data_IF_615509300800
#
_entry.id   IF_615509300800
#
_cell.length_a   1.000
_cell.length_b   1.000
_cell.length_c   1.000
_cell.angle_alpha   90.00
_cell.angle_beta   90.00
_cell.angle_gamma   90.00
#
_symmetry.space_group_name_H-M   'P 1'
#
loop_
_entity.id
_entity.type
_entity.pdbx_description
1 polymer ?
#
# COMPACT_ATOMS: atom_id res chain seq x y z
N UNK A 1 34.69 -55.78 11.55
CA UNK A 1 35.06 -55.07 10.87
C UNK A 1 34.29 -55.37 9.39
N UNK A 2 33.09 -54.76 9.77
CA UNK A 2 32.13 -54.96 7.92
C UNK A 2 32.88 -54.35 6.75
N UNK A 3 33.38 -55.78 6.36
CA UNK A 3 34.33 -55.10 4.26
C UNK A 3 33.34 -53.89 3.58
N UNK A 4 34.41 -53.21 3.37
CA UNK A 4 33.95 -52.40 2.47
C UNK A 4 32.91 -52.62 0.92
N UNK A 5 33.19 -53.72 0.89
CA UNK A 5 32.79 -53.75 -0.57
C UNK A 5 30.69 -54.37 0.08
N UNK A 6 30.42 -54.73 1.34
CA UNK A 6 29.30 -55.00 1.98
C UNK A 6 28.68 -53.42 2.57
N UNK A 7 29.39 -52.33 2.53
CA UNK A 7 28.86 -50.91 2.15
C UNK A 7 28.89 -50.28 1.21
N UNK A 8 29.39 -50.76 0.04
CA UNK A 8 29.15 -50.46 -1.07
C UNK A 8 28.27 -50.72 -1.52
N UNK A 9 28.22 -52.30 -1.96
CA UNK A 9 26.47 -52.61 -2.28
C UNK A 9 25.62 -52.20 -1.89
N UNK A 10 25.44 -51.85 0.00
CA UNK A 10 24.21 -50.99 0.27
C UNK A 10 23.63 -49.93 -0.37
N UNK A 11 25.51 -49.25 0.01
CA UNK A 11 24.88 -47.94 -1.16
C UNK A 11 24.38 -47.61 -2.35
N UNK A 12 24.81 -49.10 -3.24
CA UNK A 12 24.29 -49.01 -4.45
C UNK A 12 23.13 -49.22 -4.91
N UNK A 13 22.88 -50.47 -3.54
CA UNK A 13 21.30 -50.70 -3.66
C UNK A 13 20.38 -49.49 -3.03
N UNK A 14 20.96 -48.23 -2.33
CA UNK A 14 20.10 -47.74 -1.79
C UNK A 14 19.99 -46.41 -3.36
N UNK A 15 20.87 -46.62 -3.39
CA UNK A 15 21.06 -45.08 -5.01
C UNK A 15 20.10 -45.69 -6.20
N UNK A 16 20.54 -47.08 -5.91
CA UNK A 16 18.72 -47.72 -7.27
C UNK A 16 17.46 -47.74 -6.54
N UNK A 17 17.31 -47.69 -5.15
CA UNK A 17 16.06 -47.47 -4.81
C UNK A 17 14.96 -46.04 -4.81
N UNK A 18 16.52 -44.67 -4.79
CA UNK A 18 15.74 -43.50 -4.54
C UNK A 18 15.33 -42.95 -6.25
N UNK A 19 16.70 -43.64 -6.72
CA UNK A 19 16.74 -43.47 -8.29
C UNK A 19 15.85 -44.11 -9.14
N UNK A 20 15.07 -45.64 -8.85
CA UNK A 20 14.13 -45.60 -9.60
C UNK A 20 12.97 -45.27 -9.04
N UNK A 21 12.71 -43.92 -8.29
CA UNK A 21 11.32 -44.02 -8.10
C UNK A 21 10.77 -43.07 -9.42
N UNK A 22 9.80 -43.89 -10.23
CA UNK A 22 9.39 -43.22 -11.36
C UNK A 22 8.79 -41.67 -10.86
N UNK A 23 9.05 -40.49 -10.95
CA UNK A 23 8.71 -39.00 -10.90
C UNK A 23 7.59 -39.58 -11.25
N UNK A 24 6.25 -38.84 -10.43
CA UNK A 24 4.93 -39.53 -10.71
C UNK A 24 4.45 -38.84 -11.88
N UNK A 25 4.52 -39.35 -13.19
CA UNK A 25 3.97 -38.18 -14.51
C UNK A 25 2.87 -37.50 -14.31
N UNK A 26 2.51 -36.22 -14.11
CA UNK A 26 1.29 -35.23 -14.02
C UNK A 26 0.42 -36.07 -14.91
N UNK A 27 -0.48 -36.86 -14.56
CA UNK A 27 -1.97 -37.85 -14.74
C UNK A 27 -2.40 -37.09 -16.15
N UNK A 28 -2.34 -37.31 -17.40
CA UNK A 28 -2.94 -35.88 -18.10
C UNK A 28 -4.46 -36.55 -17.82
N UNK A 29 -5.47 -35.42 -17.44
CA UNK A 29 -7.01 -35.25 -17.24
C UNK A 29 -7.46 -35.78 -18.66
N UNK A 30 -7.94 -36.90 -18.92
CA UNK A 30 -8.66 -37.34 -20.19
C UNK A 30 -9.90 -36.36 -19.75
N UNK A 31 -9.86 -35.64 -20.69
CA UNK A 31 -11.45 -35.33 -21.29
C UNK A 31 -12.64 -35.78 -21.66
N UNK A 32 -13.53 -36.14 -21.10
CA UNK A 32 -14.26 -36.84 -21.12
C UNK A 32 -15.59 -36.03 -22.45
N UNK A 33 -15.17 -36.47 -23.31
CA UNK A 33 -16.18 -35.76 -24.70
C UNK A 33 -17.85 -36.16 -24.50
N UNK A 34 -18.86 -36.13 -24.63
CA UNK A 34 -19.94 -36.37 -24.45
C UNK A 34 -20.55 -36.97 -25.45
N UNK A 35 -21.85 -37.55 -24.95
CA UNK A 35 -22.53 -38.57 -26.04
C UNK A 35 -23.99 -37.43 -25.59
N UNK A 36 -23.70 -36.82 -27.25
CA UNK A 36 -25.35 -36.18 -28.02
C UNK A 36 -26.40 -36.45 -27.29
N UNK A 37 -26.51 -34.91 -27.98
CA UNK A 37 -27.94 -34.41 -28.75
C UNK A 37 -28.21 -33.32 -29.16
N UNK A 38 -27.60 -33.42 -30.85
CA UNK A 38 -28.44 -32.55 -31.82
C UNK A 38 -28.24 -31.13 -31.56
N UNK A 39 -27.62 -30.89 -33.00
CA UNK A 39 -28.24 -29.68 -33.64
C UNK A 39 -27.57 -28.35 -33.91
N UNK A 40 -27.05 -28.05 -35.03
CA UNK A 40 -26.99 -27.23 -36.05
C UNK A 40 -25.58 -26.13 -36.00
N UNK A 41 -25.09 -26.26 -36.89
CA UNK A 41 -24.11 -25.63 -38.00
C UNK A 41 -23.09 -24.26 -37.18
N UNK A 42 -22.04 -24.69 -38.29
CA UNK A 42 -21.05 -24.13 -38.51
C UNK A 42 -20.19 -23.02 -37.78
N UNK A 43 -18.79 -22.78 -38.71
CA UNK A 43 -17.28 -22.60 -37.81
C UNK A 43 -16.76 -21.28 -38.35
N UNK A 44 -15.64 -20.57 -37.11
CA UNK A 44 -15.09 -20.03 -37.86
C UNK A 44 -13.72 -19.55 -37.24
N UNK A 45 -12.59 -20.01 -37.69
CA UNK A 45 -11.12 -20.30 -38.45
C UNK A 45 -10.49 -18.74 -37.23
N UNK A 46 -9.90 -19.85 -36.73
CA UNK A 46 -7.61 -19.56 -37.13
C UNK A 46 -7.75 -17.86 -36.58
N UNK A 47 -6.78 -18.03 -35.48
CA UNK A 47 -5.43 -16.88 -36.16
C UNK A 47 -4.57 -17.18 -34.60
N UNK A 48 -2.98 -17.71 -35.05
CA UNK A 48 -1.84 -17.20 -34.23
C UNK A 48 -1.36 -16.15 -33.86
N UNK A 49 -0.31 -16.59 -32.97
CA UNK A 49 0.99 -16.08 -32.71
C UNK A 49 1.52 -14.63 -32.56
N UNK A 50 2.46 -13.90 -31.64
CA UNK A 50 3.49 -13.29 -31.87
C UNK A 50 3.52 -11.96 -31.29
N UNK A 51 4.06 -11.90 -30.26
CA UNK A 51 4.49 -9.97 -29.58
C UNK A 51 5.38 -10.17 -28.10
N UNK A 52 6.26 -10.91 -28.10
CA UNK A 52 7.18 -11.20 -27.17
C UNK A 52 8.93 -11.27 -27.23
N UNK A 53 9.46 -10.32 -27.90
CA UNK A 53 10.88 -10.19 -28.55
C UNK A 53 11.07 -8.65 -29.07
N UNK A 54 11.04 -7.86 -28.58
CA UNK A 54 11.34 -6.56 -29.01
C UNK A 54 11.59 -5.19 -27.62
N UNK A 55 12.08 -6.06 -26.53
CA UNK A 55 12.18 -5.10 -25.41
C UNK A 55 14.25 -5.55 -24.76
N UNK A 56 14.66 -6.02 -25.36
CA UNK A 56 15.72 -6.20 -24.92
C UNK A 56 17.27 -5.61 -26.14
N UNK A 57 16.91 -4.81 -27.18
CA UNK A 57 17.67 -4.51 -27.78
C UNK A 57 18.46 -2.93 -28.14
N UNK A 58 17.15 -2.61 -27.07
CA UNK A 58 17.48 -0.82 -26.98
C UNK A 58 18.15 -0.58 -25.78
N UNK A 59 18.48 -1.14 -24.75
CA UNK A 59 19.22 -0.64 -23.71
C UNK A 59 20.69 -0.95 -23.67
N UNK A 60 21.37 -1.50 -25.27
CA UNK A 60 22.54 -1.70 -24.61
C UNK A 60 23.34 -0.19 -26.07
N UNK A 61 22.34 0.16 -26.46
CA UNK A 61 23.07 1.29 -27.16
C UNK A 61 23.21 2.52 -26.54
N UNK A 62 23.11 2.63 -25.62
CA UNK A 62 23.03 4.09 -24.63
C UNK A 62 23.83 4.55 -23.74
N UNK A 63 24.83 3.56 -23.17
CA UNK A 63 26.07 3.64 -22.36
C UNK A 63 27.29 3.46 -23.09
N UNK A 64 27.30 4.19 -24.26
CA UNK A 64 29.13 3.73 -24.74
C UNK A 64 29.39 5.22 -25.16
N UNK A 65 28.65 6.66 -24.19
CA UNK A 65 29.06 7.87 -25.04
C UNK A 65 28.95 8.67 -23.67
N UNK A 66 30.17 8.96 -22.79
CA UNK A 66 30.42 9.88 -22.90
C UNK A 66 32.33 9.51 -22.00
N UNK A 67 33.03 9.77 -22.69
CA UNK A 67 34.82 9.68 -21.97
C UNK A 67 34.65 10.77 -20.98
N UNK A 68 35.49 10.68 -19.83
CA UNK A 68 37.03 11.18 -20.02
C UNK A 68 37.05 12.63 -20.15
N UNK A 69 37.39 13.27 -18.83
CA UNK A 69 38.38 14.10 -18.14
C UNK A 69 39.02 13.72 -16.87
N UNK A 70 40.39 13.47 -17.02
CA UNK A 70 41.57 14.36 -16.90
C UNK A 70 41.70 15.41 -15.07
N UNK A 71 42.93 14.37 -14.48
CA UNK A 71 44.21 14.61 -13.94
C UNK A 71 43.60 16.11 -12.74
N UNK A 72 44.27 15.69 -11.54
CA UNK A 72 45.54 16.15 -11.07
C UNK A 72 45.72 15.72 -9.58
N UNK A 73 46.89 14.99 -8.77
CA UNK A 73 47.57 15.10 -7.64
C UNK A 73 48.47 15.85 -7.31
N UNK A 74 48.93 16.08 -6.34
CA UNK A 74 49.03 15.34 -5.21
C UNK A 74 49.04 16.09 -3.76
N UNK A 75 49.43 15.26 -2.75
CA UNK A 75 50.85 15.87 -1.62
C UNK A 75 50.41 16.06 -0.42
N UNK A 76 50.29 14.90 0.88
CA UNK A 76 50.66 15.31 1.96
C UNK A 76 50.18 15.22 3.52
N UNK A 77 50.69 14.54 4.07
CA UNK A 77 50.59 14.87 5.64
C UNK A 77 49.18 15.21 6.86
N UNK A 78 49.20 14.64 7.58
CA UNK A 78 50.29 14.28 8.73
C UNK A 78 49.13 14.59 10.34
N UNK A 79 49.48 13.70 11.41
CA UNK A 79 49.14 14.09 12.58
C UNK A 79 47.82 13.77 13.45
N UNK A 80 47.01 13.65 14.43
CA UNK A 80 47.48 13.03 15.63
C UNK A 80 46.63 13.71 16.61
N UNK A 81 45.81 13.67 17.61
CA UNK A 81 46.10 13.57 19.03
C UNK A 81 45.00 14.88 19.18
N UNK A 82 43.94 15.36 19.85
CA UNK A 82 43.92 14.64 21.30
C UNK A 82 42.71 15.73 22.40
N UNK A 83 41.44 15.33 22.98
CA UNK A 83 41.92 15.30 24.20
C UNK A 83 41.45 17.16 24.70
N UNK A 84 40.55 17.23 25.49
CA UNK A 84 39.94 16.68 26.98
C UNK A 84 38.77 18.02 26.48
N UNK A 85 37.19 18.14 27.36
CA UNK A 85 36.98 17.97 28.69
C UNK A 85 37.33 19.71 29.11
N UNK A 86 36.08 20.40 29.58
CA UNK A 86 36.16 20.99 30.70
C UNK A 86 34.86 21.56 30.64
N UNK A 87 33.59 21.02 31.50
CA UNK A 87 33.54 21.30 33.13
C UNK A 87 33.08 22.60 33.17
N UNK A 88 31.92 22.90 34.52
CA UNK A 88 31.28 23.87 34.76
C UNK A 88 29.70 23.57 34.91
N UNK A 89 29.17 23.19 35.71
CA UNK A 89 28.73 23.50 37.37
C UNK A 89 27.53 23.65 37.16
N UNK A 90 26.61 22.80 37.88
CA UNK A 90 26.04 22.51 38.99
C UNK A 90 24.60 23.54 39.54
N UNK A 91 23.66 23.09 39.62
CA UNK A 91 23.19 22.49 41.24
C UNK A 91 22.20 21.92 41.06
N UNK A 92 21.32 21.39 42.24
CA UNK A 92 21.71 20.65 43.29
C UNK A 92 20.32 19.72 43.52
N UNK A 93 20.60 18.55 44.38
CA UNK A 93 19.69 17.57 45.41
C UNK A 93 20.86 16.50 45.68
N UNK A 94 20.99 16.19 47.21
CA UNK A 94 21.44 14.89 46.87
C UNK A 94 20.86 13.96 48.88
N UNK A 95 21.23 13.22 49.22
CA UNK A 95 21.46 11.76 49.16
C UNK A 95 20.96 10.61 49.38
N UNK A 96 21.12 9.25 48.86
CA UNK A 96 20.97 8.34 49.04
C UNK A 96 21.83 6.71 48.69
N UNK A 97 22.86 6.94 49.29
CA UNK A 97 23.72 5.14 49.63
C UNK A 97 23.51 4.75 47.51
N UNK A 98 24.97 5.18 47.15
CA UNK A 98 25.76 4.00 46.52
C UNK A 98 26.25 3.40 46.96
N UNK A 99 26.46 1.46 47.02
CA UNK A 99 27.41 0.75 46.82
C UNK A 99 28.43 1.11 45.81
N UNK A 100 29.97 1.51 45.93
CA UNK A 100 30.71 1.62 44.85
C UNK A 100 30.66 0.05 44.23
N UNK A 101 31.08 0.00 42.28
CA UNK A 101 30.68 -0.84 41.81
C UNK A 101 32.20 -1.97 42.02
N UNK A 102 32.12 -2.97 42.73
CA UNK A 102 33.23 -3.91 42.39
C UNK A 102 33.76 -3.82 40.97
N UNK A 103 35.57 -4.08 40.94
CA UNK A 103 35.48 -3.76 39.35
C UNK A 103 34.58 -5.09 38.58
N UNK A 104 34.29 -6.77 39.59
CA UNK A 104 33.91 -7.27 38.36
C UNK A 104 32.60 -7.07 38.22
N UNK A 105 31.76 -5.92 38.46
CA UNK A 105 30.71 -5.92 37.95
C UNK A 105 31.08 -5.00 36.94
N UNK A 106 31.94 -4.08 36.07
CA UNK A 106 32.63 -3.42 34.71
C UNK A 106 32.57 -5.35 33.94
N UNK A 107 33.57 -5.86 34.18
CA UNK A 107 33.33 -7.14 33.45
C UNK A 107 31.95 -7.88 33.09
N UNK A 108 31.31 -7.95 34.37
CA UNK A 108 30.24 -8.33 34.26
C UNK A 108 29.35 -7.97 33.06
N UNK A 109 29.08 -6.76 32.59
CA UNK A 109 27.89 -5.41 32.23
C UNK A 109 28.61 -5.54 30.78
N UNK A 110 30.52 -5.87 30.63
CA UNK A 110 31.08 -6.15 29.03
C UNK A 110 30.92 -7.53 28.47
N UNK A 111 31.30 -9.03 29.64
CA UNK A 111 30.32 -10.17 29.04
C UNK A 111 28.86 -9.88 28.56
N UNK A 112 27.78 -9.58 29.64
CA UNK A 112 26.60 -8.98 29.02
C UNK A 112 26.47 -8.61 27.62
N UNK A 113 27.01 -7.17 27.31
CA UNK A 113 27.15 -6.98 26.10
C UNK A 113 27.70 -7.45 25.14
N UNK A 114 28.65 -8.43 25.27
CA UNK A 114 29.36 -9.42 24.38
C UNK A 114 28.05 -10.78 23.73
N UNK A 115 27.78 -10.94 25.13
CA UNK A 115 26.61 -11.86 25.11
C UNK A 115 25.39 -11.60 24.10
N UNK A 116 25.13 -10.44 24.28
CA UNK A 116 24.39 -9.82 23.91
C UNK A 116 24.39 -9.24 22.15
N UNK A 117 25.74 -8.88 22.15
CA UNK A 117 26.29 -8.44 20.64
C UNK A 117 26.22 -10.23 20.15
N UNK A 118 26.81 -11.17 20.65
CA UNK A 118 26.83 -12.48 20.15
C UNK A 118 25.02 -12.66 19.72
N UNK A 119 24.15 -12.52 20.47
CA UNK A 119 23.11 -13.37 20.75
C UNK A 119 22.10 -11.95 19.08
N UNK A 120 22.57 -11.48 19.12
CA UNK A 120 21.74 -9.84 18.10
C UNK A 120 22.59 -10.49 16.31
N UNK A 121 23.97 -10.76 16.86
CA UNK A 121 24.63 -11.36 15.64
C UNK A 121 24.27 -12.31 14.94
N UNK A 122 23.73 -13.66 15.84
CA UNK A 122 23.07 -14.88 15.41
C UNK A 122 21.09 -14.67 15.04
N UNK A 123 20.40 -13.58 15.80
CA UNK A 123 19.44 -13.17 15.57
C UNK A 123 19.35 -13.04 14.21
N UNK A 124 20.46 -12.03 13.79
CA UNK A 124 20.80 -11.59 12.39
C UNK A 124 20.96 -12.44 11.54
N UNK A 125 21.91 -13.57 11.77
CA UNK A 125 22.09 -14.74 11.34
C UNK A 125 20.76 -15.65 10.84
N UNK A 126 19.61 -15.49 11.72
CA UNK A 126 18.66 -16.21 11.72
C UNK A 126 17.46 -15.52 10.92
N UNK A 127 17.45 -14.31 10.38
CA UNK A 127 16.76 -13.48 9.74
C UNK A 127 17.70 -13.19 8.35
N UNK A 128 17.39 -13.09 7.61
CA UNK A 128 18.45 -12.87 6.54
C UNK A 128 19.63 -12.96 6.44
N UNK A 129 20.54 -14.23 5.74
CA UNK A 129 21.69 -14.37 5.35
C UNK A 129 22.05 -14.09 4.15
N UNK A 130 21.92 -12.27 3.85
CA UNK A 130 22.10 -11.73 2.85
C UNK A 130 22.61 -10.53 3.40
N UNK A 131 23.84 -10.41 3.68
CA UNK A 131 24.62 -8.62 4.05
C UNK A 131 24.20 -8.43 2.95
N UNK A 132 22.69 -7.30 3.14
CA UNK A 132 22.72 -6.19 2.11
C UNK A 132 23.69 -5.55 1.51
N UNK A 133 24.19 -6.34 0.10
CA UNK A 133 25.45 -5.82 -0.87
C UNK A 133 25.56 -4.04 -0.48
N UNK A 134 26.82 -3.34 -0.80
CA UNK A 134 26.92 -2.32 0.34
C UNK A 134 26.48 -1.51 -1.17
N UNK A 135 25.76 -1.37 -2.46
CA UNK A 135 25.10 -0.46 -3.34
C UNK A 135 23.76 -0.82 -2.65
N UNK A 136 23.23 -1.53 -1.99
CA UNK A 136 21.65 -1.75 -1.43
C UNK A 136 21.93 -1.06 0.28
N UNK A 137 22.79 -0.77 0.40
CA UNK A 137 22.81 -0.08 2.04
C UNK A 137 23.21 1.47 1.46
N UNK A 138 23.52 1.79 0.73
CA UNK A 138 23.81 3.27 0.04
C UNK A 138 22.40 3.66 -0.33
N UNK A 139 21.83 3.23 -1.15
CA UNK A 139 20.77 3.17 -1.34
C UNK A 139 19.51 3.57 -0.21
N UNK A 140 19.54 2.85 0.50
CA UNK A 140 18.82 3.08 1.62
C UNK A 140 19.73 4.26 2.70
N UNK A 141 21.21 4.69 2.51
CA UNK A 141 21.17 5.68 2.99
C UNK A 141 20.94 7.24 2.27
N UNK A 142 20.57 6.68 0.89
CA UNK A 142 20.19 7.92 0.09
C UNK A 142 18.75 8.38 0.19
N UNK A 143 17.96 7.30 0.18
CA UNK A 143 16.94 6.95 1.07
C UNK A 143 16.41 8.02 2.05
N UNK A 144 17.40 7.96 3.13
CA UNK A 144 16.81 8.13 3.98
C UNK A 144 17.25 10.14 4.01
N UNK A 145 18.32 10.12 3.55
CA UNK A 145 18.87 11.64 3.26
C UNK A 145 17.44 12.24 2.31
N UNK A 146 17.10 11.64 1.46
CA UNK A 146 16.07 12.12 0.75
C UNK A 146 15.24 12.59 1.69
N UNK A 147 14.48 11.47 2.45
CA UNK A 147 13.72 11.68 3.52
C UNK A 147 13.81 12.98 4.42
N UNK A 148 14.99 12.91 5.39
CA UNK A 148 15.49 13.97 5.58
C UNK A 148 15.33 15.23 4.92
N UNK A 149 16.17 15.73 3.93
CA UNK A 149 15.63 16.77 3.04
C UNK A 149 14.15 17.32 2.53
N UNK A 150 13.12 16.23 2.60
CA UNK A 150 11.84 16.20 2.44
C UNK A 150 11.21 16.82 3.61
N UNK A 151 11.55 16.21 4.89
CA UNK A 151 11.13 17.11 6.53
C UNK A 151 11.47 18.22 6.78
N UNK A 152 13.54 18.81 6.08
CA UNK A 152 13.35 19.84 6.30
C UNK A 152 12.79 20.97 5.36
N UNK A 153 12.61 20.71 4.25
CA UNK A 153 11.86 21.42 3.69
C UNK A 153 10.72 21.62 3.98
N UNK A 154 9.79 20.41 4.29
CA UNK A 154 8.68 20.97 4.87
C UNK A 154 8.20 21.47 6.48
N UNK A 155 9.01 21.50 7.04
CA UNK A 155 9.55 22.09 8.14
C UNK A 155 10.11 23.83 8.18
N UNK A 156 10.68 23.89 6.76
CA UNK A 156 10.80 25.38 6.28
C UNK A 156 9.41 25.85 5.65
N UNK A 157 8.82 25.44 4.78
CA UNK A 157 7.36 26.09 4.65
C UNK A 157 6.52 26.21 5.79
N UNK A 158 6.61 25.52 6.54
CA UNK A 158 6.09 25.37 7.84
C UNK A 158 6.48 26.63 8.69
N UNK A 159 7.60 27.08 9.00
CA UNK A 159 8.03 27.88 9.61
C UNK A 159 7.85 29.72 8.26
N UNK A 160 7.86 29.49 6.96
CA UNK A 160 7.61 30.49 6.71
C UNK A 160 6.20 30.81 6.49
N UNK A 161 5.29 29.85 6.20
CA UNK A 161 3.71 29.94 6.44
C UNK A 161 3.33 30.87 7.85
N UNK A 162 4.32 30.30 8.95
CA UNK A 162 3.49 31.05 10.21
C UNK A 162 4.36 32.19 10.51
N UNK A 163 5.63 32.35 9.97
CA UNK A 163 5.81 33.97 9.42
C UNK A 163 5.19 34.49 9.13
N UNK A 164 4.77 34.32 7.69
CA UNK A 164 3.74 35.55 7.20
C UNK A 164 2.73 35.12 7.61
N UNK A 165 1.74 34.26 8.67
CA UNK A 165 1.37 34.75 9.24
C UNK A 165 1.23 35.40 10.45
N UNK A 166 2.37 35.68 11.24
CA UNK A 166 3.03 36.47 12.38
C UNK A 166 2.89 37.67 11.65
N UNK A 167 3.53 37.82 10.51
CA UNK A 167 3.64 39.20 9.72
C UNK A 167 2.30 39.81 8.99
N UNK A 168 1.07 39.42 9.15
CA UNK A 168 -0.11 39.41 8.62
C UNK A 168 -0.58 40.01 10.01
N UNK A 169 -0.62 39.66 11.05
CA UNK A 169 -1.17 39.78 12.55
C UNK A 169 -0.49 41.71 13.30
N UNK A 170 0.78 42.25 12.37
CA UNK A 170 1.21 43.56 12.44
C UNK A 170 0.98 44.49 11.64
N UNK A 171 0.05 44.47 10.80
CA UNK A 171 -0.30 45.42 9.68
C UNK A 171 -1.65 45.43 9.94
N UNK A 172 -2.62 45.71 11.25
CA UNK A 172 -3.95 45.39 11.62
C UNK A 172 -4.24 46.43 12.42
N UNK A 173 -3.75 47.70 12.32
CA UNK A 173 -4.85 48.79 13.72
C UNK A 173 -4.43 49.72 12.55
N UNK A 174 -5.35 50.13 12.40
CA UNK A 174 -6.54 52.18 12.11
C UNK A 174 -7.19 51.76 11.33
N UNK A 175 -8.57 52.24 11.34
CA UNK A 175 -9.44 52.47 10.23
C UNK A 175 -9.92 54.14 10.63
N UNK A 176 -9.94 54.16 8.87
CA UNK A 176 -11.12 55.35 8.19
C UNK A 176 -11.75 56.97 8.80
N UNK A 177 -12.05 57.64 7.86
CA UNK A 177 -12.93 57.79 7.01
C UNK A 177 -13.08 58.76 5.65
N UNK A 178 -14.06 58.84 4.56
CA UNK A 178 -15.00 59.21 4.46
C UNK A 178 -14.88 59.58 2.62
N UNK A 179 -15.88 58.96 1.81
CA UNK A 179 -16.32 59.38 0.63
C UNK A 179 -16.46 60.70 0.15
N UNK A 180 -16.78 61.52 -1.35
CA UNK A 180 -17.65 60.70 -2.48
C UNK A 180 -16.65 60.31 -3.61
N UNK A 181 -17.31 59.67 -4.75
CA UNK A 181 -17.04 59.47 -5.61
C UNK A 181 -17.36 60.60 -6.99
N UNK A 182 -16.64 61.24 -7.74
CA UNK A 182 -17.17 60.36 -9.34
C UNK A 182 -15.95 60.18 -10.71
N UNK A 183 -16.50 59.51 -11.19
CA UNK A 183 -15.76 59.23 -12.26
C UNK A 183 -15.46 60.34 -13.59
N UNK A 184 -14.46 60.69 -14.53
CA UNK A 184 -14.56 60.32 -15.50
C UNK A 184 -13.60 59.15 -16.18
N UNK A 185 -14.21 58.67 -17.53
CA UNK A 185 -13.71 57.67 -18.16
C UNK A 185 -12.19 58.69 -18.90
N UNK A 186 -11.34 57.64 -18.72
CA UNK A 186 -10.26 57.66 -19.18
C UNK A 186 -9.49 57.21 -20.75
N UNK A 187 -9.93 57.49 -21.55
CA UNK A 187 -9.67 56.77 -22.40
C UNK A 187 -7.84 56.49 -22.16
N UNK A 188 -7.86 54.76 -21.77
CA UNK A 188 -6.52 53.72 -21.96
C UNK A 188 -5.64 53.90 -23.15
N UNK A 189 -4.93 55.93 -23.26
CA UNK A 189 -3.73 55.49 -24.15
C UNK A 189 -2.44 54.34 -23.99
N UNK A 190 -2.26 53.87 -24.59
CA UNK A 190 -0.39 53.12 -24.41
C UNK A 190 -0.16 54.05 -24.47
N UNK A 191 0.70 54.97 -23.50
CA UNK A 191 1.86 55.23 -23.34
C UNK A 191 3.13 54.24 -23.32
N UNK A 192 4.20 54.86 -24.39
CA UNK A 192 5.68 53.40 -24.22
C UNK A 192 6.45 53.35 -23.09
N UNK A 193 5.88 54.23 -22.04
CA UNK A 193 6.71 54.49 -20.94
C UNK A 193 5.93 53.59 -19.57
N UNK A 194 4.81 53.52 -19.67
CA UNK A 194 3.58 53.55 -18.18
C UNK A 194 2.43 52.63 -18.59
N UNK A 195 2.84 51.01 -19.03
CA UNK A 195 1.70 50.02 -18.53
C UNK A 195 0.94 50.20 -17.25
N UNK A 196 -0.15 50.59 -17.18
CA UNK A 196 -1.13 50.79 -16.54
C UNK A 196 -1.72 49.43 -17.04
N UNK A 197 -1.57 48.38 -16.17
CA UNK A 197 -2.33 47.33 -15.68
C UNK A 197 -3.55 47.42 -15.08
N UNK A 198 -4.57 47.57 -15.44
CA UNK A 198 -5.97 47.88 -15.18
C UNK A 198 -6.68 46.99 -14.43
N UNK A 199 -6.88 47.11 -12.96
CA UNK A 199 -7.09 46.39 -12.01
C UNK A 199 -7.97 45.09 -12.01
N UNK A 200 -8.08 44.57 -13.51
CA UNK A 200 -8.21 43.48 -13.11
C UNK A 200 -7.80 41.80 -13.07
N UNK A 201 -7.46 42.03 -11.57
CA UNK A 201 -5.93 40.48 -11.07
C UNK A 201 -6.40 39.73 -12.01
N UNK A 202 -5.15 39.30 -12.83
CA UNK A 202 -5.12 38.35 -13.95
C UNK A 202 -5.58 36.70 -13.60
N UNK A 203 -6.92 36.63 -14.05
CA UNK A 203 -7.64 35.65 -13.28
C UNK A 203 -6.36 34.52 -13.78
N UNK A 204 -6.30 33.28 -13.09
CA UNK A 204 -5.42 32.10 -12.68
C UNK A 204 -5.37 31.69 -14.33
N UNK A 205 -4.51 31.15 -14.84
CA UNK A 205 -4.14 30.69 -15.97
C UNK A 205 -5.18 29.14 -16.47
N UNK A 206 -5.74 28.68 -15.42
CA UNK A 206 -6.94 28.17 -15.22
C UNK A 206 -8.13 28.21 -15.48
N UNK A 207 -8.09 29.81 -14.98
CA UNK A 207 -9.49 30.64 -15.02
C UNK A 207 -9.53 30.78 -16.69
N UNK A 208 -9.05 31.21 -17.09
CA UNK A 208 -8.68 31.87 -18.56
C UNK A 208 -8.88 30.61 -19.37
N UNK A 209 -8.58 29.58 -19.12
CA UNK A 209 -8.67 28.52 -19.82
C UNK A 209 -9.83 28.09 -19.54
N UNK A 210 -10.82 27.99 -18.53
CA UNK A 210 -12.07 27.60 -18.37
C UNK A 210 -13.05 28.44 -19.37
N UNK A 211 -12.78 29.63 -18.80
CA UNK A 211 -13.71 31.15 -19.48
C UNK A 211 -13.43 30.32 -21.20
N UNK A 212 -11.92 30.08 -21.87
CA UNK A 212 -12.33 30.19 -23.19
C UNK A 212 -13.12 28.73 -23.82
N UNK A 213 -12.73 28.01 -22.91
CA UNK A 213 -13.74 26.59 -22.81
C UNK A 213 -15.38 26.96 -22.61
N UNK A 214 -15.80 27.63 -21.62
CA UNK A 214 -17.19 27.97 -21.62
C UNK A 214 -17.14 29.03 -22.80
N UNK A 215 -16.37 29.76 -23.53
CA UNK A 215 -17.13 30.77 -24.57
C UNK A 215 -17.36 29.54 -25.60
N UNK A 216 -16.46 28.44 -26.02
CA UNK A 216 -16.29 27.89 -27.33
C UNK A 216 -17.56 26.89 -27.23
N UNK A 217 -17.61 25.93 -25.83
CA UNK A 217 -18.18 24.91 -25.71
C UNK A 217 -19.21 24.95 -24.81
N UNK A 218 -19.42 26.26 -24.33
CA UNK A 218 -21.13 26.39 -22.99
C UNK A 218 -20.67 26.19 -21.81
N UNK A 219 -21.68 26.53 -21.18
CA UNK A 219 -21.70 25.81 -19.88
C UNK A 219 -21.79 24.57 -19.64
N UNK A 220 -21.68 23.46 -20.72
CA UNK A 220 -21.83 21.74 -20.43
C UNK A 220 -20.53 21.28 -19.98
N UNK A 221 -21.43 20.80 -19.15
CA UNK A 221 -19.85 19.99 -18.47
C UNK A 221 -20.28 19.05 -18.44
N UNK A 222 -18.62 18.57 -19.29
CA UNK A 222 -18.55 16.97 -19.68
C UNK A 222 -18.44 15.93 -18.79
N UNK A 223 -19.38 14.76 -18.69
CA UNK A 223 -19.58 13.92 -18.10
C UNK A 223 -18.22 12.96 -17.66
N UNK A 224 -17.42 13.20 -16.98
CA UNK A 224 -15.98 12.21 -16.75
C UNK A 224 -16.17 12.10 -15.33
N UNK A 225 -15.17 11.05 -15.49
CA UNK A 225 -14.38 10.57 -13.63
C UNK A 225 -15.20 9.32 -13.41
N UNK A 226 -15.00 8.97 -12.29
CA UNK A 226 -15.48 7.45 -11.77
C UNK A 226 -16.63 7.72 -10.84
N UNK A 227 -17.03 8.26 -10.77
CA UNK A 227 -18.42 8.77 -9.98
C UNK A 227 -19.78 8.86 -10.51
N UNK A 228 -19.55 7.34 -10.31
CA UNK A 228 -20.99 6.61 -11.17
C UNK A 228 -22.15 6.73 -11.00
N UNK A 229 -22.10 7.50 -9.59
CA UNK A 229 -23.77 8.10 -8.99
C UNK A 229 -23.92 8.94 -9.45
N UNK A 230 -22.88 9.99 -9.29
CA UNK A 230 -23.22 11.20 -9.33
C UNK A 230 -22.98 11.80 -11.15
N UNK A 231 -22.72 10.74 -11.47
CA UNK A 231 -22.91 10.65 -13.14
C UNK A 231 -24.24 9.96 -13.78
N UNK A 232 -24.57 9.48 -13.01
CA UNK A 232 -25.91 8.83 -13.22
C UNK A 232 -26.99 9.62 -13.06
N UNK A 233 -26.95 10.77 -11.79
CA UNK A 233 -27.86 11.81 -11.47
C UNK A 233 -27.65 12.74 -12.23
N UNK A 234 -26.35 13.71 -13.16
CA UNK A 234 -26.48 14.62 -13.56
C UNK A 234 -26.72 14.04 -15.46
N UNK A 235 -26.70 12.58 -15.61
CA UNK A 235 -27.45 11.98 -16.85
C UNK A 235 -28.84 12.05 -16.67
N UNK A 236 -29.43 11.48 -15.42
CA UNK A 236 -30.75 11.95 -15.33
C UNK A 236 -31.40 13.51 -15.18
N UNK A 237 -30.88 13.96 -14.63
CA UNK A 237 -30.63 15.49 -14.65
C UNK A 237 -31.07 15.97 -16.10
N UNK A 238 -29.97 15.91 -17.08
CA UNK A 238 -30.00 16.21 -18.47
C UNK A 238 -31.32 15.98 -18.76
N UNK A 239 -31.61 14.47 -18.87
CA UNK A 239 -32.81 13.49 -19.77
C UNK A 239 -34.02 14.38 -19.37
N UNK A 240 -34.45 14.85 -17.67
CA UNK A 240 -35.37 15.12 -17.27
C UNK A 240 -35.56 16.59 -18.12
N UNK A 241 -34.40 17.13 -18.43
CA UNK A 241 -34.44 19.14 -18.75
C UNK A 241 -34.76 18.86 -20.11
N UNK A 242 -34.60 17.71 -21.11
CA UNK A 242 -34.95 17.60 -21.77
C UNK A 242 -36.29 17.06 -22.24
N UNK A 243 -36.74 16.25 -21.67
CA UNK A 243 -37.96 15.83 -21.68
C UNK A 243 -38.89 17.02 -21.23
N UNK A 244 -38.65 17.94 -19.73
CA UNK A 244 -39.33 18.85 -20.11
C UNK A 244 -39.33 20.06 -21.36
N UNK A 245 -38.64 20.02 -22.24
CA UNK A 245 -38.48 20.76 -22.87
C UNK A 245 -38.75 20.59 -24.40
N UNK A 246 -39.22 18.80 -24.35
CA UNK A 246 -39.93 18.29 -25.45
C UNK A 246 -41.72 18.48 -25.10
N UNK A 247 -41.50 18.62 -23.98
CA UNK A 247 -43.06 18.97 -23.40
C UNK A 247 -42.99 20.32 -23.89
N UNK A 248 -42.47 21.36 -23.82
CA UNK A 248 -43.37 22.50 -24.02
C UNK A 248 -42.64 22.69 -25.40
N UNK A 249 -41.37 22.31 -25.79
CA UNK A 249 -40.95 22.99 -27.24
C UNK A 249 -40.03 21.93 -27.94
N UNK A 250 -40.60 21.22 -28.53
CA UNK A 250 -39.98 20.31 -29.32
C UNK A 250 -38.42 21.01 -30.30
N UNK A 251 -38.84 21.89 -31.20
CA UNK A 251 -37.50 22.63 -31.90
C UNK A 251 -36.39 23.41 -30.92
N UNK A 252 -37.04 23.81 -29.65
CA UNK A 252 -35.84 23.91 -28.88
C UNK A 252 -35.28 22.85 -28.32
N UNK A 253 -36.19 21.74 -27.84
CA UNK A 253 -35.55 20.39 -27.65
C UNK A 253 -34.37 19.78 -28.71
N UNK A 254 -34.99 19.90 -29.49
CA UNK A 254 -34.08 19.42 -30.93
C UNK A 254 -32.67 20.37 -30.68
N UNK A 255 -32.55 21.24 -30.77
CA UNK A 255 -31.55 22.31 -31.03
C UNK A 255 -30.51 22.18 -29.90
N UNK A 256 -31.22 22.23 -28.20
CA UNK A 256 -30.19 21.46 -27.08
C UNK A 256 -30.09 20.51 -27.09
N UNK A 257 -30.29 19.37 -27.83
CA UNK A 257 -29.63 18.17 -27.91
C UNK A 257 -28.91 18.47 -28.92
N UNK A 258 -29.03 18.52 -30.23
CA UNK A 258 -27.44 18.81 -30.78
C UNK A 258 -26.81 20.11 -30.51
N UNK A 259 -26.65 20.55 -29.49
CA UNK A 259 -25.36 21.18 -29.00
C UNK A 259 -24.96 20.84 -27.82
N UNK A 260 -25.38 19.63 -27.36
CA UNK A 260 -25.18 18.70 -26.51
C UNK A 260 -24.01 17.62 -27.25
N UNK A 261 -25.01 17.06 -28.43
CA UNK A 261 -24.05 16.27 -29.28
C UNK A 261 -22.46 17.30 -29.84
N UNK A 262 -22.96 17.71 -30.24
CA UNK A 262 -21.94 18.42 -30.77
C UNK A 262 -20.75 19.02 -29.61
N UNK A 263 -20.94 19.63 -28.51
CA UNK A 263 -20.14 20.13 -27.87
C UNK A 263 -19.69 18.33 -27.06
N UNK A 264 -20.51 16.88 -27.02
CA UNK A 264 -19.60 15.88 -26.52
C UNK A 264 -18.93 15.30 -27.82
N UNK A 265 -18.83 15.92 -28.82
CA UNK A 265 -18.06 15.37 -30.08
C UNK A 265 -16.87 16.54 -29.90
N UNK A 266 -16.61 17.61 -29.56
CA UNK A 266 -15.93 18.35 -29.36
C UNK A 266 -15.14 18.09 -27.97
N UNK A 267 -15.61 17.33 -26.88
CA UNK A 267 -14.66 17.10 -25.54
C UNK A 267 -14.38 15.72 -26.10
N UNK A 268 -14.68 14.93 -26.92
CA UNK A 268 -14.31 13.45 -27.36
C UNK A 268 -12.52 14.38 -28.24
N UNK A 269 -12.59 14.81 -29.11
CA UNK A 269 -11.64 15.20 -29.86
C UNK A 269 -10.70 15.68 -29.21
N UNK A 270 -10.61 16.61 -27.69
CA UNK A 270 -10.21 17.09 -26.63
C UNK A 270 -9.39 16.17 -26.12
N UNK A 271 -9.76 15.07 -26.25
CA UNK A 271 -9.23 13.50 -25.60
C UNK A 271 -10.02 13.34 -24.15
N UNK A 272 -11.45 14.07 -24.06
CA UNK A 272 -11.73 14.04 -22.72
C UNK A 272 -12.79 12.45 -22.82
N UNK A 273 -12.61 11.65 -22.07
CA UNK A 273 -13.21 10.37 -22.02
C UNK A 273 -14.79 10.61 -20.91
N UNK A 274 -16.09 11.01 -22.24
CA UNK A 274 -17.16 10.97 -21.49
C UNK A 274 -18.23 9.62 -21.53
N UNK A 275 -19.07 9.98 -20.66
CA UNK A 275 -19.57 8.38 -19.99
C UNK A 275 -20.86 9.05 -20.05
N UNK A 276 -21.40 9.02 -21.26
CA UNK A 276 -23.01 9.29 -21.07
C UNK A 276 -23.84 8.21 -21.13
N UNK A 277 -23.94 7.28 -21.01
CA UNK A 277 -24.67 5.58 -21.41
C UNK A 277 -25.55 6.08 -19.88
N UNK A 278 -26.56 5.60 -19.60
CA UNK A 278 -27.29 5.12 -18.33
C UNK A 278 -26.44 3.76 -18.22
N UNK A 279 -27.04 2.46 -19.14
CA UNK A 279 -27.13 1.17 -18.70
C UNK A 279 -25.40 1.02 -18.19
N UNK A 280 -24.60 1.60 -19.08
CA UNK A 280 -22.86 1.56 -18.90
C UNK A 280 -22.71 2.04 -17.71
N UNK A 281 -22.90 2.69 -16.83
CA UNK A 281 -23.17 3.74 -15.40
C UNK A 281 -23.21 2.56 -14.54
N UNK A 282 -25.03 2.27 -14.93
CA UNK A 282 -25.69 1.30 -13.60
C UNK A 282 -24.45 -0.25 -13.51
N UNK A 283 -24.15 -0.67 -14.93
CA UNK A 283 -23.46 -1.62 -14.46
C UNK A 283 -21.85 -1.62 -13.94
N UNK A 284 -21.16 -0.46 -13.90
CA UNK A 284 -20.09 0.07 -13.53
C UNK A 284 -20.24 0.79 -12.06
N UNK A 285 -21.54 0.57 -11.72
CA UNK A 285 -21.80 0.72 -10.16
C UNK A 285 -21.90 -0.72 -9.45
N UNK A 286 -22.53 -1.39 -10.48
CA UNK A 286 -22.63 -3.41 -9.91
C UNK A 286 -21.47 -3.89 -9.63
N UNK A 287 -20.57 -3.60 -10.41
CA UNK A 287 -19.06 -3.73 -10.78
C UNK A 287 -18.26 -3.60 -9.50
N UNK A 288 -18.56 -2.27 -9.07
CA UNK A 288 -18.07 -1.46 -8.13
C UNK A 288 -18.79 -2.19 -6.64
N UNK A 289 -19.69 -2.21 -6.76
CA UNK A 289 -20.11 -3.22 -5.40
C UNK A 289 -20.16 -4.33 -4.95
N UNK A 290 -20.12 -5.71 -6.59
CA UNK A 290 -19.56 -6.05 -6.47
C UNK A 290 -18.11 -6.60 -5.55
N UNK A 291 -17.28 -5.90 -6.05
CA UNK A 291 -15.92 -5.62 -5.62
C UNK A 291 -15.82 -5.42 -4.46
N UNK A 292 -16.68 -4.07 -3.67
CA UNK A 292 -17.00 -4.12 -1.88
C UNK A 292 -17.57 -4.97 -1.34
N UNK A 293 -18.60 -6.07 -1.95
CA UNK A 293 -18.90 -7.29 -1.41
C UNK A 293 -17.97 -8.30 -1.36
N UNK A 294 -17.10 -8.52 -2.19
CA UNK A 294 -16.25 -9.42 -1.87
C UNK A 294 -15.10 -9.23 -1.02
N UNK A 295 -14.51 -8.12 -0.79
CA UNK A 295 -13.64 -7.60 0.18
C UNK A 295 -14.42 -7.16 1.37
N UNK A 296 -15.42 -7.30 1.51
CA UNK A 296 -16.38 -7.39 3.04
C UNK A 296 -16.06 -8.94 3.38
N UNK A 297 -16.41 -9.84 2.42
CA UNK A 297 -16.91 -11.50 2.41
C UNK A 297 -15.40 -11.65 3.12
N UNK A 298 -14.42 -11.59 2.51
CA UNK A 298 -12.91 -11.76 2.65
C UNK A 298 -12.21 -11.24 4.08
N UNK A 299 -12.70 -10.38 4.33
CA UNK A 299 -12.74 -9.54 5.87
C UNK A 299 -13.56 -10.92 6.63
N UNK A 300 -14.85 -10.41 6.64
CA UNK A 300 -15.78 -10.86 7.24
C UNK A 300 -15.27 -12.70 7.68
N UNK A 301 -14.54 -13.74 6.38
CA UNK A 301 -13.87 -14.58 6.52
C UNK A 301 -12.84 -14.60 7.17
N UNK A 302 -11.82 -13.67 7.29
CA UNK A 302 -10.66 -13.56 7.89
C UNK A 302 -10.64 -13.48 9.72
N UNK A 303 -11.62 -12.34 10.10
CA UNK A 303 -12.21 -12.41 11.37
C UNK A 303 -12.85 -13.75 11.93
N UNK A 304 -14.02 -14.03 10.97
CA UNK A 304 -14.90 -15.20 11.59
C UNK A 304 -13.25 -16.73 11.78
N UNK A 305 -12.18 -16.48 11.00
CA UNK A 305 -11.26 -17.74 11.37
C UNK A 305 -10.64 -17.32 12.45
N UNK A 306 -10.07 -16.39 12.60
CA UNK A 306 -9.43 -15.77 13.38
C UNK A 306 -10.53 -16.12 15.48
N UNK A 307 -11.76 -16.17 15.46
CA UNK A 307 -12.75 -15.95 16.30
C UNK A 307 -12.86 -17.62 16.43
N UNK A 308 -12.73 -18.26 15.02
CA UNK A 308 -13.05 -20.00 15.66
C UNK A 308 -11.47 -20.60 15.65
N UNK A 309 -10.25 -19.90 15.20
CA UNK A 309 -9.07 -20.82 15.68
C UNK A 309 -8.66 -20.26 17.44
N UNK A 310 -9.02 -19.32 18.45
CA UNK A 310 -9.25 -18.63 19.12
C UNK A 310 -10.50 -19.91 20.25
N UNK A 311 -11.50 -19.39 19.58
CA UNK A 311 -12.43 -20.88 20.33
C UNK A 311 -11.91 -22.55 20.43
N UNK A 312 -11.51 -22.48 19.35
CA UNK A 312 -10.58 -23.86 19.08
C UNK A 312 -9.53 -24.60 20.48
N UNK A 313 -9.19 -23.50 20.40
CA UNK A 313 -7.71 -23.40 21.45
C UNK A 313 -8.38 -23.43 22.96
N UNK A 314 -9.35 -22.74 23.10
CA UNK A 314 -9.93 -22.36 24.22
C UNK A 314 -10.69 -23.77 24.89
N UNK A 315 -11.53 -24.61 23.61
CA UNK A 315 -12.23 -25.98 23.44
C UNK A 315 -11.27 -26.89 24.03
N UNK A 316 -10.05 -27.00 22.79
CA UNK A 316 -8.72 -27.74 23.22
C UNK A 316 -8.47 -28.06 24.76
N UNK A 317 -8.79 -26.74 25.34
CA UNK A 317 -8.05 -26.98 26.74
C UNK A 317 -8.97 -27.38 27.87
N UNK A 318 -10.52 -26.73 27.25
CA UNK A 318 -11.47 -26.90 28.36
C UNK A 318 -11.57 -28.64 28.00
N UNK A 319 -11.74 -29.98 27.39
CA UNK A 319 -11.18 -30.82 27.09
C UNK A 319 -10.31 -31.25 27.68
N UNK A 320 -9.19 -31.04 27.43
CA UNK A 320 -7.92 -31.24 28.53
C UNK A 320 -8.17 -31.43 29.72
N UNK A 321 -8.58 -29.93 30.32
CA UNK A 321 -8.75 -30.26 31.79
C UNK A 321 -9.79 -31.00 32.42
N UNK A 322 -11.33 -31.03 31.38
CA UNK A 322 -12.09 -32.06 31.19
C UNK A 322 -11.29 -33.51 31.99
N UNK A 323 -10.72 -34.03 30.98
CA UNK A 323 -9.64 -35.27 30.58
C UNK A 323 -8.75 -35.53 32.04
N UNK A 324 -7.90 -34.75 32.47
CA UNK A 324 -7.36 -34.29 33.30
C UNK A 324 -8.16 -34.76 34.79
N UNK A 325 -9.38 -33.91 34.99
CA UNK A 325 -10.26 -34.59 36.04
C UNK A 325 -10.94 -36.01 36.02
N UNK A 326 -11.28 -36.73 34.96
CA UNK A 326 -11.99 -38.03 34.86
C UNK A 326 -10.95 -39.01 35.26
N UNK A 327 -8.99 -38.22 34.51
CA UNK A 327 -8.21 -39.12 34.92
C UNK A 327 -7.77 -39.21 36.03
N UNK A 328 -8.18 -38.02 36.93
CA UNK A 328 -7.52 -38.13 38.77
C UNK A 328 -8.77 -38.90 39.36
N UNK A 329 -9.91 -38.95 38.79
CA UNK A 329 -10.83 -39.68 39.06
C UNK A 329 -10.71 -41.12 39.29
N UNK A 330 -10.60 -41.30 38.01
CA UNK A 330 -9.96 -43.23 37.58
C UNK A 330 -8.76 -43.43 38.17
N UNK A 331 -7.69 -42.51 38.36
CA UNK A 331 -6.82 -43.29 38.98
C UNK A 331 -7.09 -43.30 40.74
N UNK A 332 -8.42 -42.07 41.14
CA UNK A 332 -8.53 -42.70 42.75
C UNK A 332 -9.54 -44.47 42.84
N UNK A 333 -10.20 -44.27 41.62
CA UNK A 333 -11.29 -45.51 41.63
C UNK A 333 -9.92 -46.92 41.69
N UNK A 334 -9.07 -46.25 41.17
CA UNK A 334 -8.13 -47.87 40.28
C UNK A 334 -7.17 -48.05 41.54
N UNK A 335 -6.77 -46.67 42.50
CA UNK A 335 -5.72 -47.09 43.63
C UNK A 335 -6.53 -47.70 45.03
N UNK A 336 -8.27 -47.38 44.46
CA UNK A 336 -9.07 -48.30 45.72
C UNK A 336 -9.14 -49.40 45.36
N UNK A 337 -9.36 -49.67 44.25
CA UNK A 337 -9.29 -51.29 43.93
C UNK A 337 -8.00 -52.07 44.01
N UNK A 338 -6.63 -51.71 43.74
CA UNK A 338 -6.03 -52.25 44.51
C UNK A 338 -5.59 -52.34 45.62
N UNK A 339 -6.45 -51.49 46.69
CA UNK A 339 -6.46 -51.75 47.84
C UNK A 339 -7.53 -52.53 48.43
N UNK A 340 -8.59 -53.74 47.59
CA UNK A 340 -9.39 -54.06 47.31
C UNK A 340 -10.46 -53.85 48.58
N UNK A 341 -10.99 -52.67 47.77
CA UNK A 341 -12.09 -51.25 48.34
C UNK A 341 -13.22 -51.90 46.96
N UNK A 342 -13.99 -52.66 47.53
CA UNK A 342 -15.53 -52.35 46.55
C UNK A 342 -15.63 -51.23 45.87
N UNK A 343 -16.12 -50.81 44.84
CA UNK A 343 -16.45 -49.46 44.35
C UNK A 343 -17.99 -49.69 43.62
N UNK A 344 -19.21 -48.78 44.18
CA UNK A 344 -20.48 -49.04 43.77
C UNK A 344 -20.58 -49.64 42.23
N UNK A 345 -20.08 -48.68 41.19
CA UNK A 345 -19.86 -49.21 39.71
C UNK A 345 -19.03 -50.95 39.49
N UNK A 346 -18.52 -51.21 40.43
CA UNK A 346 -17.95 -52.56 40.63
C UNK A 346 -19.38 -53.55 40.86
N UNK A 347 -20.18 -53.13 41.86
CA UNK A 347 -21.31 -53.61 42.37
C UNK A 347 -22.45 -54.02 40.89
N UNK A 348 -22.87 -52.52 40.36
CA UNK A 348 -23.72 -52.42 39.27
C UNK A 348 -23.17 -53.57 38.07
N UNK A 349 -21.45 -53.47 37.97
CA UNK A 349 -20.94 -54.36 36.91
C UNK A 349 -21.21 -55.74 37.37
N UNK A 350 -20.89 -56.12 38.17
CA UNK A 350 -21.27 -57.22 39.21
C UNK A 350 -22.91 -58.07 39.11
N UNK A 351 -23.66 -56.91 38.50
CA UNK A 351 -25.24 -57.25 38.20
C UNK A 351 -26.10 -57.63 39.99
N UNK A 352 -25.26 -57.13 40.87
CA UNK A 352 -25.66 -57.19 42.04
C UNK A 352 -26.43 -56.38 43.04
N UNK A 353 -26.63 -55.22 41.90
CA UNK A 353 -28.07 -54.14 42.07
C UNK A 353 -28.22 -53.95 41.05
#
# INVERSE_FOLDING_TARGET
MASLLAKDSYLQNLARKICAQPSAEPQKRKWAGQTENSKAAGPSKKKRKKTQKKFQEQREKAAEHKAKSVEKSPAASGAKESVTTEEGEASTVAPAERPTPEPDSFFALDVLRQRLHEKIQEARGQGSTKELSPATLEKRRRRKQERDRKKRKRKELRAKEKAAKAGKTEVATEPAPVAPCPEPQEQTGLIFNKVEVGEEEPASKAQRQKEKRQQVKGKLTPLTGRNYRQLLERLQARQARLEELRERDTGQAQALEAKMQWTNLLYKAEGVKIRDSEPLLQEALKRKEKRRAQRKRKWEKRTAHVVEKMQQRQDKRRQNLRKKKVAKAERRMEKARKKGRILPQDLERAGLV
#
